data_IF_671286146580
#
_entry.id   IF_671286146580
#
_cell.length_a   1.000
_cell.length_b   1.000
_cell.length_c   1.000
_cell.angle_alpha   90.00
_cell.angle_beta   90.00
_cell.angle_gamma   90.00
#
_symmetry.space_group_name_H-M   'P 1'
#
loop_
_entity.id
_entity.type
_entity.pdbx_description
1 polymer ?
#
# COMPACT_ATOMS: atom_id res chain seq x y z
N UNK A 1 18.96 -19.79 -12.72
CA UNK A 1 18.03 -18.51 -12.28
C UNK A 1 17.27 -19.24 -11.32
N UNK A 2 17.23 -18.04 -10.43
CA UNK A 2 15.77 -18.39 -8.99
C UNK A 2 14.73 -18.31 -9.70
N UNK A 3 14.12 -18.97 -9.69
CA UNK A 3 12.12 -18.93 -9.86
C UNK A 3 11.54 -17.86 -9.18
N UNK A 4 11.47 -16.40 -9.66
CA UNK A 4 10.33 -15.62 -8.75
C UNK A 4 9.61 -16.36 -8.08
N UNK A 5 9.26 -15.85 -6.78
CA UNK A 5 8.47 -16.92 -5.72
C UNK A 5 6.88 -16.55 -6.62
N UNK A 6 5.72 -17.05 -6.63
CA UNK A 6 4.45 -16.71 -7.29
C UNK A 6 3.65 -16.06 -6.19
N UNK A 7 3.44 -14.97 -6.65
CA UNK A 7 2.62 -14.18 -5.89
C UNK A 7 1.74 -14.61 -5.66
N UNK A 8 1.21 -14.82 -4.81
CA UNK A 8 0.10 -15.43 -4.03
C UNK A 8 -1.47 -14.30 -4.01
N UNK A 9 -2.26 -14.10 -4.18
CA UNK A 9 -3.64 -12.82 -4.11
C UNK A 9 -4.40 -13.82 -3.55
N UNK A 10 -4.86 -13.26 -2.27
CA UNK A 10 -6.12 -13.83 -1.90
C UNK A 10 -7.38 -13.91 -2.19
N UNK A 11 -8.30 -14.39 -1.82
CA UNK A 11 -9.81 -13.68 -2.10
C UNK A 11 -10.99 -13.28 -1.04
N UNK A 12 -11.69 -12.49 -1.39
CA UNK A 12 -12.27 -12.09 -0.08
C UNK A 12 -13.88 -11.75 -0.19
N UNK A 13 -14.71 -11.61 0.42
CA UNK A 13 -16.37 -11.98 -0.14
C UNK A 13 -16.56 -9.85 -0.08
N UNK A 14 -15.79 -9.20 0.44
CA UNK A 14 -16.25 -8.34 0.33
C UNK A 14 -15.91 -7.59 -0.68
N UNK A 15 -16.86 -6.78 -1.68
CA UNK A 15 -16.66 -6.15 -3.07
C UNK A 15 -15.66 -5.15 -3.15
N UNK A 16 -15.21 -4.95 -2.15
CA UNK A 16 -14.20 -3.19 -2.15
C UNK A 16 -13.05 -3.90 -2.24
N UNK A 17 -12.65 -4.84 -0.87
CA UNK A 17 -11.40 -5.66 -0.87
C UNK A 17 -10.70 -6.61 -2.69
N UNK A 18 -12.45 -7.03 -2.81
CA UNK A 18 -12.07 -7.45 -4.44
C UNK A 18 -11.90 -6.83 -5.39
N UNK A 19 -12.08 -5.53 -5.24
CA UNK A 19 -11.74 -4.92 -6.42
C UNK A 19 -10.37 -4.42 -6.30
N UNK A 20 -9.77 -4.12 -5.37
CA UNK A 20 -8.41 -3.88 -4.74
C UNK A 20 -7.55 -5.41 -5.09
N UNK A 21 -7.56 -6.01 -4.67
CA UNK A 21 -7.39 -7.61 -5.31
C UNK A 21 -7.42 -7.87 -6.51
N UNK A 22 -8.66 -7.48 -7.53
CA UNK A 22 -8.93 -7.98 -8.79
C UNK A 22 -7.32 -6.95 -9.56
N UNK A 23 -7.07 -5.29 -9.23
CA UNK A 23 -6.21 -4.60 -9.66
C UNK A 23 -4.82 -5.04 -9.47
N UNK A 24 -4.57 -5.83 -8.01
CA UNK A 24 -3.18 -6.56 -8.06
C UNK A 24 -2.83 -7.75 -9.01
N UNK A 25 -4.30 -8.11 -9.43
CA UNK A 25 -4.30 -9.35 -10.07
C UNK A 25 -3.51 -9.23 -11.68
N UNK A 26 -4.30 -7.69 -12.01
CA UNK A 26 -4.15 -7.34 -13.31
C UNK A 26 -2.73 -7.10 -13.63
N UNK A 27 -2.18 -6.00 -12.65
CA UNK A 27 -0.73 -5.25 -12.99
C UNK A 27 0.33 -6.46 -12.44
N UNK A 28 -0.05 -7.59 -11.49
CA UNK A 28 1.20 -8.66 -11.11
C UNK A 28 2.04 -8.75 -11.92
N UNK A 29 1.78 -8.91 -13.48
CA UNK A 29 3.23 -9.52 -14.07
C UNK A 29 4.36 -8.02 -14.09
N UNK A 30 3.68 -6.90 -14.33
CA UNK A 30 4.36 -5.34 -14.09
C UNK A 30 4.96 -5.18 -13.17
N UNK A 31 4.53 -5.67 -11.42
CA UNK A 31 4.94 -5.73 -10.28
C UNK A 31 6.10 -6.19 -9.93
N UNK A 32 6.51 -7.15 -11.03
CA UNK A 32 7.28 -8.53 -10.51
C UNK A 32 8.25 -8.01 -11.43
N UNK A 33 8.37 -7.11 -12.18
CA UNK A 33 9.51 -6.79 -13.02
C UNK A 33 10.79 -6.10 -12.12
N UNK A 34 10.08 -5.32 -11.39
CA UNK A 34 10.98 -3.93 -10.76
C UNK A 34 11.92 -4.81 -9.40
N UNK A 35 12.51 -6.00 -9.44
CA UNK A 35 13.12 -6.21 -8.21
C UNK A 35 12.33 -5.94 -6.68
N UNK A 36 10.88 -6.03 -6.71
CA UNK A 36 10.80 -5.97 -5.71
C UNK A 36 9.99 -7.46 -5.01
N UNK A 37 9.54 -7.33 -3.74
CA UNK A 37 9.32 -8.70 -3.34
C UNK A 37 7.60 -8.14 -2.94
N UNK A 38 6.65 -8.44 -3.46
CA UNK A 38 5.23 -8.16 -2.94
C UNK A 38 4.88 -9.52 -2.04
N UNK A 39 4.42 -9.41 -1.20
CA UNK A 39 3.47 -9.99 0.34
C UNK A 39 1.96 -9.06 0.33
N UNK A 40 0.86 -10.31 -0.18
CA UNK A 40 -0.62 -9.72 -0.03
C UNK A 40 -0.78 -11.01 0.74
N UNK A 41 -1.34 -10.53 2.24
CA UNK A 41 -2.05 -11.27 2.92
C UNK A 41 -3.96 -11.13 3.63
N UNK A 42 -4.60 -11.40 3.32
CA UNK A 42 -6.02 -11.61 4.01
C UNK A 42 -5.96 -11.85 5.67
N UNK A 43 -6.49 -10.41 6.40
CA UNK A 43 -6.50 -11.07 7.82
C UNK A 43 -7.37 -10.55 8.20
N UNK A 44 -8.14 -11.39 9.79
CA UNK A 44 -9.35 -11.25 10.24
C UNK A 44 -8.88 -11.19 11.39
N UNK A 45 -9.39 -9.63 12.24
CA UNK A 45 -9.24 -8.87 13.29
C UNK A 45 -11.02 -8.95 13.83
N UNK A 46 -10.17 -9.62 15.48
CA UNK A 46 -11.48 -9.81 16.12
C UNK A 46 -12.24 -8.54 17.25
N UNK A 47 -12.96 -7.66 16.75
CA UNK A 47 -13.13 -6.48 17.87
C UNK A 47 -14.32 -6.85 18.55
N UNK A 48 -14.10 -6.88 19.74
CA UNK A 48 -15.73 -7.54 20.91
C UNK A 48 -16.59 -8.70 20.39
N UNK A 49 -17.22 -8.00 19.25
CA UNK A 49 -18.17 -8.76 18.85
C UNK A 49 -18.53 -8.77 17.04
N UNK A 50 -17.43 -8.32 16.74
CA UNK A 50 -17.35 -7.82 15.17
C UNK A 50 -16.02 -8.60 14.30
N UNK A 51 -16.14 -8.82 13.58
CA UNK A 51 -14.96 -9.52 12.79
C UNK A 51 -14.71 -8.66 11.48
N UNK A 52 -13.64 -7.57 11.24
CA UNK A 52 -13.25 -7.03 10.60
C UNK A 52 -12.19 -7.91 9.66
N UNK A 53 -12.67 -7.71 8.04
CA UNK A 53 -11.81 -8.23 7.29
C UNK A 53 -10.59 -7.03 6.91
N UNK A 54 -9.20 -6.96 6.71
CA UNK A 54 -8.04 -6.54 6.30
C UNK A 54 -7.46 -7.10 4.98
N UNK A 55 -6.83 -6.09 4.24
CA UNK A 55 -5.54 -6.91 3.56
C UNK A 55 -5.22 -6.10 3.57
N UNK A 56 -3.33 -6.93 4.04
CA UNK A 56 -2.06 -6.38 4.16
C UNK A 56 -1.27 -6.70 3.13
N UNK A 57 -0.21 -5.54 2.84
CA UNK A 57 0.23 -5.61 1.39
C UNK A 57 2.00 -4.77 1.82
N UNK A 58 2.83 -5.90 1.62
CA UNK A 58 4.10 -5.75 1.70
C UNK A 58 4.58 -5.47 0.89
N UNK A 59 5.72 -4.46 0.23
CA UNK A 59 6.32 -4.34 -0.98
C UNK A 59 7.73 -4.03 -0.70
N UNK A 60 8.86 -4.75 -0.76
CA UNK A 60 9.86 -4.87 -0.76
C UNK A 60 11.24 -4.62 -1.56
N UNK A 61 11.83 -3.88 -1.52
CA UNK A 61 12.58 -3.89 -3.07
C UNK A 61 13.99 -5.18 -2.34
N UNK A 62 14.63 -5.78 -3.26
CA UNK A 62 15.27 -6.82 -2.62
C UNK A 62 16.80 -6.05 -2.41
N UNK A 63 17.18 -4.97 -2.52
CA UNK A 63 18.55 -4.51 -2.66
C UNK A 63 18.39 -3.44 -1.70
N UNK A 64 17.60 -3.17 -1.19
CA UNK A 64 17.61 -1.96 0.28
C UNK A 64 16.38 -2.57 1.44
N UNK A 65 17.58 -2.19 2.62
CA UNK A 65 16.62 -2.30 3.46
C UNK A 65 15.58 -1.23 3.54
N UNK A 66 14.37 -1.07 3.10
CA UNK A 66 13.04 -0.48 3.46
C UNK A 66 11.98 -1.29 3.01
N UNK A 67 10.94 -0.73 3.34
CA UNK A 67 9.36 -1.41 3.01
C UNK A 67 8.17 -0.41 2.62
N UNK A 68 7.27 -0.33 1.72
CA UNK A 68 6.20 -0.03 1.30
C UNK A 68 5.39 -1.38 2.28
N UNK A 69 4.46 -0.61 3.09
CA UNK A 69 3.33 -1.35 3.78
C UNK A 69 1.91 -0.77 3.65
N UNK A 70 0.91 -1.15 3.10
CA UNK A 70 -0.31 -0.70 2.83
C UNK A 70 -1.14 -2.12 3.82
N UNK A 71 -2.07 -1.30 4.81
CA UNK A 71 -3.03 -1.84 5.36
C UNK A 71 -4.71 -1.38 4.59
N UNK A 72 -5.53 -2.34 4.38
CA UNK A 72 -6.51 -1.79 3.79
C UNK A 72 -7.94 -2.61 4.50
N UNK A 73 -8.70 -2.09 5.39
CA UNK A 73 -9.47 -2.53 5.91
C UNK A 73 -11.23 -2.52 5.23
N UNK A 74 -12.09 -3.91 5.52
CA UNK A 74 -13.24 -3.65 4.62
C UNK A 74 -14.27 -2.38 4.29
N UNK A 75 -13.73 -1.34 5.21
CA UNK A 75 -14.94 -0.60 5.41
C UNK A 75 -14.42 0.98 4.74
N UNK A 76 -13.57 0.54 3.70
CA UNK A 76 -12.26 1.43 2.96
C UNK A 76 -10.94 2.54 4.05
N UNK A 77 -11.00 2.18 5.05
CA UNK A 77 -10.27 2.52 6.26
C UNK A 77 -8.90 1.78 4.94
N UNK A 78 -7.71 2.63 5.01
CA UNK A 78 -6.34 2.72 4.51
C UNK A 78 -5.38 3.11 4.91
N UNK A 79 -4.19 2.51 5.60
CA UNK A 79 -2.72 2.76 6.31
C UNK A 79 -2.08 3.00 4.88
N UNK A 80 -1.05 3.83 4.80
CA UNK A 80 0.29 3.73 4.10
C UNK A 80 1.28 4.38 4.90
N UNK A 81 2.19 2.86 5.50
CA UNK A 81 3.75 3.66 5.88
C UNK A 81 4.82 2.89 4.91
N UNK A 82 5.79 3.86 5.11
CA UNK A 82 6.63 3.91 4.28
C UNK A 82 8.14 3.87 4.52
N UNK A 83 9.16 3.38 4.41
CA UNK A 83 10.56 3.71 5.34
C UNK A 83 11.61 3.44 4.78
N UNK A 84 13.02 3.48 4.86
CA UNK A 84 14.19 3.53 4.21
C UNK A 84 15.17 3.75 5.55
N UNK A 85 15.31 2.73 5.41
CA UNK A 85 17.09 2.34 6.65
C UNK A 85 18.27 1.93 5.79
N UNK A 86 19.38 3.03 5.55
CA UNK A 86 20.21 2.80 5.16
C UNK A 86 21.50 3.54 6.04
N UNK A 87 22.81 3.58 5.71
CA UNK A 87 23.94 4.55 6.32
C UNK A 87 23.78 5.92 5.80
N UNK A 88 23.16 6.04 4.54
CA UNK A 88 23.48 7.87 4.71
C UNK A 88 21.39 8.49 4.60
N UNK A 89 21.08 7.76 4.97
CA UNK A 89 19.60 8.03 4.25
C UNK A 89 18.47 6.98 5.70
N UNK A 90 18.15 7.98 6.43
CA UNK A 90 17.02 7.37 7.19
C UNK A 90 15.48 8.05 7.55
N UNK A 91 14.50 7.19 6.71
CA UNK A 91 13.05 8.34 6.82
C UNK A 91 12.19 7.25 7.18
N UNK A 92 10.93 7.74 7.77
CA UNK A 92 9.70 7.45 7.79
C UNK A 92 8.89 8.21 7.59
N UNK A 93 7.61 7.55 6.81
CA UNK A 93 6.01 8.43 6.13
C UNK A 93 5.38 7.35 6.66
N UNK A 94 4.54 8.12 7.27
CA UNK A 94 3.06 7.81 6.97
C UNK A 94 2.00 8.51 7.04
N UNK A 95 0.69 7.59 6.25
CA UNK A 95 -0.03 8.80 5.94
C UNK A 95 -1.40 7.36 6.09
N UNK A 96 -2.96 8.24 6.48
CA UNK A 96 -3.89 7.42 7.04
C UNK A 96 -5.39 8.15 6.17
N UNK A 97 -6.32 7.40 6.41
CA UNK A 97 -7.71 7.98 5.88
C UNK A 97 -8.90 7.17 5.39
N UNK A 98 -9.58 7.74 4.77
CA UNK A 98 -10.87 6.76 4.07
C UNK A 98 -10.61 7.24 2.65
N UNK A 99 -10.75 6.03 1.61
CA UNK A 99 -10.27 5.45 0.49
C UNK A 99 -11.43 6.06 -0.03
N UNK A 100 -11.56 6.91 -1.08
CA UNK A 100 -12.77 7.64 -1.59
C UNK A 100 -13.79 6.92 -2.65
N UNK A 101 -15.02 6.58 -2.78
CA UNK A 101 -15.29 5.49 -3.43
C UNK A 101 -15.43 5.38 -4.98
N UNK A 102 -14.86 6.46 -5.31
CA UNK A 102 -14.39 6.63 -7.03
C UNK A 102 -12.76 5.99 -7.34
N UNK A 103 -12.07 5.96 -6.16
CA UNK A 103 -10.37 5.98 -6.13
C UNK A 103 -10.19 4.60 -5.58
N UNK A 104 -10.96 3.50 -5.57
CA UNK A 104 -11.01 2.23 -6.06
C UNK A 104 -10.24 1.19 -7.43
N UNK A 105 -9.81 0.19 -6.95
CA UNK A 105 -9.17 -0.57 -7.77
C UNK A 105 -7.97 0.15 -8.95
N UNK A 106 -8.51 0.75 -9.62
CA UNK A 106 -7.00 1.81 -10.93
C UNK A 106 -5.95 2.73 -10.03
N UNK A 107 -6.96 3.57 -9.81
CA UNK A 107 -6.02 4.85 -9.27
C UNK A 107 -5.37 4.26 -8.00
N UNK A 108 -6.10 3.58 -7.15
CA UNK A 108 -5.15 2.88 -6.15
C UNK A 108 -4.41 1.73 -6.77
N UNK A 109 -4.18 1.02 -7.42
CA UNK A 109 -2.98 0.47 -7.82
C UNK A 109 -2.11 1.51 -8.69
N UNK A 110 -2.53 2.49 -9.39
CA UNK A 110 -1.49 3.48 -9.95
C UNK A 110 -1.17 4.27 -8.93
N UNK A 111 -1.32 4.68 -7.97
CA UNK A 111 -0.40 5.11 -6.66
C UNK A 111 0.37 4.51 -5.59
N UNK A 112 0.18 3.12 -5.71
CA UNK A 112 1.30 2.28 -5.43
C UNK A 112 2.20 1.99 -6.50
N UNK A 113 2.03 2.09 -7.14
CA UNK A 113 3.32 1.94 -8.48
C UNK A 113 3.83 3.29 -8.39
N UNK A 114 3.28 4.20 -8.24
CA UNK A 114 3.81 5.47 -8.13
C UNK A 114 4.45 5.70 -7.02
N UNK A 115 4.13 5.16 -5.82
CA UNK A 115 4.64 5.34 -4.71
C UNK A 115 6.25 4.58 -4.89
N UNK A 116 6.15 3.42 -5.46
CA UNK A 116 7.01 2.22 -5.44
C UNK A 116 8.33 3.02 -6.86
N UNK A 117 7.86 3.79 -7.87
CA UNK A 117 8.66 4.55 -8.51
C UNK A 117 9.28 5.77 -7.91
N UNK A 118 8.42 6.60 -7.02
CA UNK A 118 9.38 7.51 -6.04
C UNK A 118 10.21 7.40 -5.32
N UNK A 119 10.15 5.46 -4.98
CA UNK A 119 10.55 5.22 -3.54
C UNK A 119 12.25 5.49 -3.40
N UNK A 120 13.15 5.18 -4.62
CA UNK A 120 14.23 4.93 -4.76
C UNK A 120 15.11 6.56 -4.66
N UNK A 121 14.30 7.56 -4.80
CA UNK A 121 14.52 9.11 -5.31
C UNK A 121 14.33 9.50 -3.52
N UNK A 122 13.74 8.97 -2.58
CA UNK A 122 12.95 9.45 -1.69
C UNK A 122 14.36 9.66 -0.74
N UNK A 123 14.01 10.86 0.27
CA UNK A 123 14.87 11.39 1.21
C UNK A 123 14.37 12.14 2.48
N UNK A 124 14.64 12.19 3.42
CA UNK A 124 13.82 12.55 4.63
C UNK A 124 13.06 14.24 4.01
N UNK A 125 14.37 15.08 3.38
CA UNK A 125 13.33 16.13 3.20
C UNK A 125 12.45 16.05 1.86
N UNK A 126 11.89 15.41 1.36
CA UNK A 126 11.24 14.75 0.17
C UNK A 126 9.56 14.23 0.42
N UNK A 127 9.38 14.07 1.73
CA UNK A 127 8.25 13.05 1.75
C UNK A 127 6.97 13.34 1.39
N UNK A 128 6.74 14.93 1.14
CA UNK A 128 5.82 15.31 0.47
C UNK A 128 5.24 15.72 -0.52
N UNK A 129 6.49 14.43 -1.28
CA UNK A 129 5.84 13.79 -2.58
C UNK A 129 5.09 12.96 -2.65
N UNK A 130 4.94 12.14 -1.52
CA UNK A 130 4.21 11.23 -1.44
C UNK A 130 2.65 11.52 -0.85
N UNK A 131 2.42 12.78 -0.02
CA UNK A 131 1.70 13.39 0.02
C UNK A 131 0.70 13.51 -0.69
N UNK A 132 1.78 14.12 -2.28
CA UNK A 132 0.83 14.68 -3.61
C UNK A 132 0.23 13.18 -4.03
N UNK A 133 0.61 12.15 -3.74
CA UNK A 133 -0.35 10.41 -4.36
C UNK A 133 -0.78 10.60 -3.53
N UNK A 134 -1.32 10.19 -2.12
CA UNK A 134 -2.05 9.82 -1.19
C UNK A 134 -3.02 10.92 -0.95
N UNK A 135 -2.53 12.13 -1.04
CA UNK A 135 -3.66 13.02 -0.56
C UNK A 135 -5.08 13.10 -1.33
N UNK A 136 -5.02 13.13 -2.41
CA UNK A 136 -6.29 12.72 -3.84
C UNK A 136 -7.12 11.67 -3.53
N UNK A 137 -6.50 10.35 -2.92
CA UNK A 137 -7.63 9.32 -2.52
C UNK A 137 -7.83 9.05 -1.47
N UNK A 138 -7.29 9.44 -0.48
CA UNK A 138 -7.59 9.43 0.91
C UNK A 138 -8.18 10.26 1.88
N UNK A 139 -9.72 10.41 2.52
CA UNK A 139 -10.19 11.40 2.44
C UNK A 139 -9.86 11.32 4.18
N UNK A 140 -8.40 11.79 4.68
CA UNK A 140 -8.11 12.19 6.03
C UNK A 140 -9.14 13.19 6.65
N UNK A 141 -9.82 12.81 7.67
CA UNK A 141 -10.59 13.72 8.58
C UNK A 141 -10.48 15.07 8.62
N UNK A 142 -11.66 16.11 9.02
CA UNK A 142 -11.53 17.09 8.78
C UNK A 142 -10.16 17.93 10.30
N UNK A 143 -9.33 18.19 9.44
CA UNK A 143 -8.23 18.85 10.83
C UNK A 143 -8.98 19.70 11.41
N UNK A 144 -9.10 19.74 12.59
CA UNK A 144 -9.11 20.94 13.95
C UNK A 144 -8.31 21.68 13.46
N UNK A 145 -8.61 22.77 13.06
CA UNK A 145 -7.70 24.32 12.60
C UNK A 145 -7.61 24.25 14.12
N UNK A 146 -6.25 24.31 14.76
CA UNK A 146 -6.14 24.71 15.33
C UNK A 146 -5.61 26.80 15.98
#
# INVERSE_FOLDING_TARGET
MAKSPKLTIPESKNEFLTEILSSFRKRSKSLKHNSWSISIERIFEEYEDDKVEKIEIEIKPSNRNAMLCLRIWQDRWVTVSCWERTKEEKWDYFFEGKLLPEKSGRPFIDSVEDTMAKFFEMRENKLERFNKIWTPLLANGLELVK
#
